data_IF_294095110718
#
_entry.id   IF_294095110718
#
_cell.length_a   1.000
_cell.length_b   1.000
_cell.length_c   1.000
_cell.angle_alpha   90.00
_cell.angle_beta   90.00
_cell.angle_gamma   90.00
#
_symmetry.space_group_name_H-M   'P 1'
#
loop_
_entity.id
_entity.type
_entity.pdbx_description
1 polymer ?
#
# COMPACT_ATOMS: atom_id res chain seq x y z
N UNK A 1 -34.74 -6.17 49.51
CA UNK A 1 -33.48 -6.61 49.03
C UNK A 1 -33.60 -6.86 47.42
N UNK A 2 -34.60 -6.47 46.59
CA UNK A 2 -34.95 -5.77 45.13
C UNK A 2 -33.95 -5.31 44.70
N UNK A 3 -33.02 -4.02 45.01
CA UNK A 3 -32.82 -3.08 44.44
C UNK A 3 -31.24 -3.85 44.24
N UNK A 4 -30.29 -4.50 45.05
CA UNK A 4 -29.04 -4.90 45.28
C UNK A 4 -28.81 -5.56 43.89
N UNK A 5 -29.93 -6.06 43.61
CA UNK A 5 -29.51 -7.01 42.11
C UNK A 5 -29.41 -6.36 40.75
N UNK A 6 -30.34 -4.99 40.75
CA UNK A 6 -30.09 -4.54 39.09
C UNK A 6 -29.14 -3.73 39.45
N UNK A 7 -28.41 -3.37 40.31
CA UNK A 7 -27.00 -2.29 39.75
C UNK A 7 -26.09 -3.47 39.66
N UNK A 8 -25.75 -4.90 40.12
CA UNK A 8 -24.99 -6.10 39.48
C UNK A 8 -25.03 -6.12 38.00
N UNK A 9 -26.37 -6.03 37.31
CA UNK A 9 -26.59 -6.53 35.88
C UNK A 9 -26.02 -5.14 34.83
N UNK A 10 -26.37 -3.66 35.47
CA UNK A 10 -26.16 -2.48 35.22
C UNK A 10 -24.07 -2.56 34.68
N UNK A 11 -23.69 -2.51 35.84
CA UNK A 11 -22.21 -2.70 36.52
C UNK A 11 -21.68 -3.67 35.14
N UNK A 12 -22.14 -5.28 34.95
CA UNK A 12 -21.71 -6.42 33.78
C UNK A 12 -21.57 -5.61 32.82
N UNK A 13 -22.94 -5.22 32.08
CA UNK A 13 -23.73 -4.69 30.80
C UNK A 13 -22.09 -3.65 30.66
N UNK A 14 -21.81 -2.51 31.19
CA UNK A 14 -21.14 -1.62 31.62
C UNK A 14 -19.64 -2.00 30.77
N UNK A 15 -19.03 -2.96 31.68
CA UNK A 15 -17.67 -3.54 31.47
C UNK A 15 -17.60 -4.26 29.75
N UNK A 16 -18.60 -5.11 29.54
CA UNK A 16 -18.99 -5.34 28.35
C UNK A 16 -18.60 -4.72 27.51
N UNK A 17 -19.54 -3.05 27.25
CA UNK A 17 -19.62 -2.58 26.79
C UNK A 17 -17.72 -1.96 26.16
N UNK A 18 -17.20 -1.45 27.81
CA UNK A 18 -15.93 -1.01 27.87
C UNK A 18 -14.82 -1.69 26.73
N UNK A 19 -15.12 -2.88 27.16
CA UNK A 19 -14.15 -3.85 26.57
C UNK A 19 -14.09 -3.79 25.01
N UNK A 20 -15.58 -3.72 24.46
CA UNK A 20 -15.96 -4.09 23.17
C UNK A 20 -15.44 -2.72 22.42
N UNK A 21 -15.67 -1.45 22.98
CA UNK A 21 -15.35 -0.77 22.29
C UNK A 21 -13.79 -0.45 22.31
N UNK A 22 -12.73 -0.82 23.38
CA UNK A 22 -11.85 -0.85 23.50
C UNK A 22 -10.93 -1.76 22.05
N UNK A 23 -11.34 -3.10 22.15
CA UNK A 23 -11.19 -3.64 21.21
C UNK A 23 -11.28 -3.26 19.45
N UNK A 24 -12.29 -2.47 20.01
CA UNK A 24 -13.12 -1.62 18.57
C UNK A 24 -12.01 -0.12 17.87
N UNK A 25 -11.34 0.15 19.12
CA UNK A 25 -10.97 1.56 18.94
C UNK A 25 -9.26 1.14 19.11
N UNK A 26 -8.58 -0.37 19.66
CA UNK A 26 -7.11 -0.54 19.15
C UNK A 26 -6.78 -0.77 17.61
N UNK A 27 -7.36 -0.94 16.79
CA UNK A 27 -7.00 -0.97 15.41
C UNK A 27 -7.05 0.23 14.28
N UNK A 28 -7.25 1.39 15.15
CA UNK A 28 -6.83 3.09 14.56
C UNK A 28 -5.89 3.62 14.63
N UNK A 29 -4.56 2.76 15.18
CA UNK A 29 -3.21 3.16 14.98
C UNK A 29 -2.89 3.29 13.93
N UNK A 30 -2.56 4.08 12.80
CA UNK A 30 -2.31 4.14 11.47
C UNK A 30 -0.76 3.41 11.40
N UNK A 31 -0.52 2.18 10.35
CA UNK A 31 0.28 1.31 10.55
C UNK A 31 2.11 2.53 10.75
N UNK A 32 2.59 2.77 11.58
CA UNK A 32 4.01 3.20 11.32
C UNK A 32 4.60 3.68 9.69
N UNK A 33 5.20 4.53 9.55
CA UNK A 33 4.92 5.06 8.41
C UNK A 33 6.23 4.47 7.67
N UNK A 34 6.84 3.28 8.26
CA UNK A 34 8.15 2.41 7.75
C UNK A 34 7.87 1.44 6.90
N UNK A 35 6.22 1.01 7.59
CA UNK A 35 5.75 -0.40 6.97
C UNK A 35 5.13 -0.17 5.73
N UNK A 36 5.16 -1.17 4.94
CA UNK A 36 4.02 -1.28 4.26
C UNK A 36 2.32 -1.27 3.73
N UNK A 37 1.95 -0.49 3.72
CA UNK A 37 0.22 -0.39 3.61
C UNK A 37 0.37 -1.60 1.96
N UNK A 38 -0.09 -2.47 2.23
CA UNK A 38 -1.12 -3.50 1.14
C UNK A 38 -1.66 -2.48 -0.08
N UNK A 39 -1.44 -2.90 -1.06
CA UNK A 39 -2.14 -2.31 -1.96
C UNK A 39 -3.67 -2.87 -2.83
N UNK A 40 -5.03 -2.24 -2.57
CA UNK A 40 -5.93 -2.70 -3.50
C UNK A 40 -5.73 -2.71 -5.16
N UNK A 41 -5.22 -3.21 -5.40
CA UNK A 41 -4.89 -2.94 -7.38
C UNK A 41 -6.00 -2.99 -7.99
N UNK A 42 -7.41 -3.06 -7.40
CA UNK A 42 -8.64 -2.78 -7.86
C UNK A 42 -9.10 -1.44 -8.05
N UNK A 43 -8.49 -1.05 -6.66
CA UNK A 43 -9.72 0.59 -6.52
C UNK A 43 -8.37 1.58 -5.86
N UNK A 44 -6.88 0.94 -6.04
CA UNK A 44 -6.05 2.22 -4.83
C UNK A 44 -5.36 2.84 -6.54
N UNK A 45 -6.11 4.09 -6.26
CA UNK A 45 -5.75 5.01 -6.53
C UNK A 45 -4.48 6.17 -6.71
N UNK A 46 -3.75 5.34 -5.42
CA UNK A 46 -2.22 6.42 -4.54
C UNK A 46 -1.00 6.00 -6.23
N UNK A 47 -1.70 5.18 -7.22
CA UNK A 47 -0.67 5.32 -8.24
C UNK A 47 -1.68 6.24 -9.30
N UNK A 48 -0.41 7.93 -9.07
CA UNK A 48 -0.55 8.49 -9.65
C UNK A 48 -1.06 8.75 -11.58
N UNK A 49 -2.57 9.03 -11.97
CA UNK A 49 -3.06 9.89 -13.04
C UNK A 49 -3.37 8.71 -13.76
N UNK A 50 -3.95 7.43 -13.60
CA UNK A 50 -4.41 6.80 -14.62
C UNK A 50 -5.33 6.16 -13.68
N UNK A 51 -7.09 6.64 -14.06
CA UNK A 51 -8.38 5.85 -13.91
C UNK A 51 -8.60 4.42 -14.51
N UNK A 52 -7.17 3.99 -14.60
CA UNK A 52 -7.72 2.36 -15.28
C UNK A 52 -7.21 1.69 -13.76
N UNK A 53 -8.40 0.66 -13.53
CA UNK A 53 -8.05 -0.50 -12.76
C UNK A 53 -6.97 -1.41 -13.19
N UNK A 54 -6.08 -1.44 -12.33
CA UNK A 54 -4.97 -2.21 -13.41
C UNK A 54 -5.29 -3.24 -13.42
N UNK A 55 -6.26 -4.18 -12.57
CA UNK A 55 -6.78 -5.35 -12.46
C UNK A 55 -7.54 -5.72 -13.98
N UNK A 56 -7.98 -4.78 -14.51
CA UNK A 56 -8.98 -4.90 -15.69
C UNK A 56 -7.83 -4.60 -16.88
N UNK A 57 -6.89 -4.08 -17.04
CA UNK A 57 -5.78 -3.47 -17.93
C UNK A 57 -5.18 -4.83 -18.05
N UNK A 58 -4.47 -5.51 -17.06
CA UNK A 58 -3.87 -6.85 -16.31
C UNK A 58 -4.60 -8.26 -16.79
N UNK A 59 -5.55 -7.94 -16.57
CA UNK A 59 -6.53 -9.25 -17.33
C UNK A 59 -6.59 -8.77 -19.23
N UNK A 60 -6.87 -7.98 -19.62
CA UNK A 60 -7.06 -7.38 -21.09
C UNK A 60 -5.77 -8.08 -21.26
N UNK A 61 -5.06 -7.58 -20.67
CA UNK A 61 -3.12 -8.01 -21.08
C UNK A 61 -3.05 -9.30 -21.03
N UNK A 62 -3.37 -10.28 -20.31
CA UNK A 62 -3.03 -11.73 -20.15
C UNK A 62 -4.04 -12.20 -21.38
N UNK A 63 -5.33 -11.65 -21.59
CA UNK A 63 -6.02 -12.41 -22.65
C UNK A 63 -5.28 -11.91 -24.01
N UNK A 64 -4.83 -11.41 -24.41
CA UNK A 64 -4.49 -10.30 -25.45
C UNK A 64 -3.05 -11.01 -25.86
N UNK A 65 -2.19 -11.70 -24.38
CA UNK A 65 -1.13 -12.35 -25.18
C UNK A 65 0.25 -11.58 -25.04
N UNK A 66 -0.13 -10.01 -24.07
CA UNK A 66 0.16 -8.78 -24.61
C UNK A 66 2.44 -9.38 -23.80
N UNK A 67 2.81 -8.20 -24.76
CA UNK A 67 4.38 -8.74 -24.25
C UNK A 67 4.76 -7.53 -23.05
N UNK A 68 3.87 -6.71 -22.43
CA UNK A 68 4.05 -5.80 -21.16
C UNK A 68 4.07 -7.38 -20.04
N UNK A 69 2.78 -8.03 -20.36
CA UNK A 69 2.43 -8.99 -19.17
C UNK A 69 3.43 -10.13 -18.79
N UNK A 70 3.98 -10.40 -20.10
CA UNK A 70 5.71 -11.51 -20.71
C UNK A 70 6.64 -10.96 -19.69
N UNK A 71 6.86 -9.51 -19.14
CA UNK A 71 7.93 -8.78 -18.38
C UNK A 71 7.93 -8.32 -17.07
N UNK A 72 8.18 -8.93 -16.29
CA UNK A 72 8.09 -8.83 -14.75
C UNK A 72 8.47 -7.36 -13.96
N UNK A 73 9.07 -6.51 -14.80
CA UNK A 73 9.76 -4.97 -14.88
C UNK A 73 8.40 -4.06 -15.10
N UNK A 74 7.96 -4.59 -16.07
CA UNK A 74 7.11 -3.46 -16.83
C UNK A 74 5.46 -3.88 -16.26
N UNK A 75 5.42 -5.14 -15.73
CA UNK A 75 4.26 -5.41 -14.76
C UNK A 75 4.33 -4.69 -13.39
N UNK A 76 5.73 -4.54 -12.56
CA UNK A 76 5.96 -3.78 -11.69
C UNK A 76 5.73 -2.68 -11.88
N UNK A 77 5.94 -1.95 -12.85
CA UNK A 77 6.28 -0.47 -13.29
C UNK A 77 4.60 -0.19 -13.83
N UNK A 78 3.66 -1.01 -14.30
CA UNK A 78 2.36 -0.54 -14.34
C UNK A 78 2.12 -0.18 -12.77
N UNK A 79 2.21 -1.44 -12.12
CA UNK A 79 1.43 -1.49 -10.49
C UNK A 79 1.87 -0.18 -9.63
N UNK A 80 3.64 0.29 -10.09
CA UNK A 80 3.38 1.35 -9.86
C UNK A 80 3.02 2.47 -10.16
N UNK A 81 2.16 2.52 -11.47
CA UNK A 81 2.08 4.07 -11.80
C UNK A 81 2.89 4.32 -13.45
N UNK A 82 3.39 3.54 -13.33
CA UNK A 82 4.10 3.92 -14.77
C UNK A 82 3.56 3.58 -16.01
N UNK A 83 4.09 4.22 -17.13
CA UNK A 83 3.93 5.65 -17.51
C UNK A 83 3.15 6.69 -16.69
N UNK A 84 3.67 7.68 -15.72
CA UNK A 84 2.70 8.68 -15.52
C UNK A 84 2.77 10.03 -16.46
N UNK A 85 1.64 10.58 -16.00
CA UNK A 85 1.45 11.80 -16.91
C UNK A 85 2.81 13.20 -17.09
N UNK A 86 3.41 12.98 -16.22
CA UNK A 86 4.24 13.90 -15.98
C UNK A 86 5.76 13.20 -16.60
N UNK A 87 5.53 11.80 -17.24
CA UNK A 87 6.77 10.99 -18.33
C UNK A 87 8.02 11.10 -17.26
N UNK A 88 7.75 11.09 -15.72
CA UNK A 88 8.77 10.94 -14.84
C UNK A 88 9.49 9.56 -14.73
N UNK A 89 10.47 8.70 -15.26
CA UNK A 89 10.59 7.69 -14.66
C UNK A 89 11.25 7.76 -13.07
N UNK A 90 10.94 6.50 -12.50
CA UNK A 90 11.20 6.03 -11.12
C UNK A 90 13.16 6.09 -10.86
N UNK A 91 13.01 6.89 -9.95
CA UNK A 91 14.73 7.38 -8.96
C UNK A 91 15.38 5.92 -8.90
N UNK A 92 14.91 4.60 -8.80
CA UNK A 92 14.98 3.54 -8.62
C UNK A 92 14.34 2.64 -8.76
N UNK A 93 14.71 1.44 -9.56
CA UNK A 93 14.10 -0.05 -9.43
C UNK A 93 14.93 -0.64 -9.22
N UNK A 94 14.77 -1.89 -8.03
CA UNK A 94 15.35 -2.91 -7.61
C UNK A 94 14.49 -4.17 -7.90
N UNK A 95 15.21 -5.51 -8.37
CA UNK A 95 14.79 -6.08 -8.90
C UNK A 95 15.64 -7.54 -7.77
N UNK A 96 14.78 -8.33 -7.04
CA UNK A 96 15.56 -9.34 -6.35
C UNK A 96 14.78 -10.61 -6.65
N UNK A 97 15.63 -12.28 -6.71
CA UNK A 97 15.04 -13.00 -7.21
C UNK A 97 14.82 -14.08 -6.22
N UNK A 98 13.91 -13.98 -5.22
CA UNK A 98 14.27 -15.11 -3.80
C UNK A 98 14.01 -16.34 -4.24
N UNK A 99 13.57 -17.14 -5.28
CA UNK A 99 13.31 -18.38 -5.78
C UNK A 99 13.31 -18.31 -7.41
N UNK A 100 13.57 -19.73 -7.98
CA UNK A 100 13.17 -19.70 -9.65
C UNK A 100 11.13 -19.57 -9.88
N UNK A 101 11.18 -18.79 -10.78
CA UNK A 101 9.72 -18.48 -10.88
C UNK A 101 9.17 -17.40 -10.14
N UNK A 102 10.12 -16.68 -9.02
CA UNK A 102 9.54 -15.95 -7.84
C UNK A 102 10.67 -14.12 -8.23
N UNK A 103 9.91 -12.98 -8.26
CA UNK A 103 10.48 -12.07 -8.24
C UNK A 103 9.87 -10.68 -7.67
N UNK A 104 10.93 -10.09 -6.73
CA UNK A 104 10.15 -9.12 -5.93
C UNK A 104 10.48 -7.80 -6.67
N UNK A 105 10.12 -6.96 -6.93
CA UNK A 105 10.27 -5.44 -7.55
C UNK A 105 10.43 -4.72 -6.69
N UNK A 106 11.04 -3.53 -6.44
CA UNK A 106 10.93 -2.17 -5.26
C UNK A 106 11.10 -1.21 -5.72
N UNK A 107 10.37 -0.43 -6.30
CA UNK A 107 10.19 1.15 -7.10
C UNK A 107 10.04 2.05 -6.30
N UNK A 108 11.30 2.93 -6.57
CA UNK A 108 11.28 4.45 -5.74
C UNK A 108 11.02 5.47 -6.55
N UNK A 109 10.05 5.73 -6.20
CA UNK A 109 9.13 7.53 -7.07
C UNK A 109 9.62 8.61 -6.22
N UNK A 110 9.82 9.54 -7.17
CA UNK A 110 10.15 11.01 -6.43
C UNK A 110 8.84 12.06 -6.61
N UNK A 111 8.61 12.26 -5.72
CA UNK A 111 7.24 13.29 -6.07
C UNK A 111 8.01 14.58 -6.38
N UNK A 112 7.32 15.03 -7.62
CA UNK A 112 7.76 16.30 -8.65
C UNK A 112 7.56 17.43 -8.01
N UNK A 113 7.02 17.89 -6.84
CA UNK A 113 6.37 18.94 -6.29
C UNK A 113 6.88 18.94 -4.76
N UNK A 114 7.34 20.50 -4.24
CA UNK A 114 7.19 20.90 -3.15
C UNK A 114 8.79 20.22 -1.74
N UNK A 115 8.93 21.13 -1.13
CA UNK A 115 10.20 20.72 -0.80
C UNK A 115 10.05 19.92 0.60
N UNK A 116 9.44 19.02 0.61
CA UNK A 116 9.20 17.90 1.62
C UNK A 116 9.12 16.80 0.73
N UNK A 117 10.12 16.49 0.08
CA UNK A 117 10.66 15.21 -0.70
C UNK A 117 10.05 14.08 -0.05
N UNK A 118 8.28 13.35 -0.66
CA UNK A 118 8.23 12.29 0.17
C UNK A 118 8.68 11.46 -1.10
N UNK A 119 9.51 10.50 -0.33
CA UNK A 119 9.79 9.23 -1.16
C UNK A 119 8.72 8.12 -1.00
N UNK A 120 7.85 7.93 -2.02
CA UNK A 120 7.07 6.57 -2.16
C UNK A 120 8.15 5.41 -2.93
N UNK A 121 7.66 4.24 -1.87
CA UNK A 121 8.67 3.10 -2.10
C UNK A 121 7.46 2.25 -2.50
N UNK A 122 7.32 1.56 -3.78
CA UNK A 122 5.93 0.71 -4.18
C UNK A 122 7.13 -1.10 -4.19
N UNK A 123 6.71 -1.79 -3.41
CA UNK A 123 7.00 -3.17 -3.20
C UNK A 123 5.76 -4.01 -4.12
N UNK A 124 6.23 -4.79 -5.18
CA UNK A 124 5.34 -5.78 -6.27
C UNK A 124 6.02 -7.36 -5.86
N UNK A 125 5.19 -8.15 -5.38
CA UNK A 125 5.74 -9.38 -5.64
C UNK A 125 5.22 -10.20 -6.49
N UNK A 126 5.62 -10.90 -7.26
CA UNK A 126 5.53 -11.56 -8.65
C UNK A 126 5.61 -13.08 -8.67
N UNK A 127 4.87 -14.05 -9.55
CA UNK A 127 4.95 -15.32 -9.90
C UNK A 127 4.75 -15.34 -10.82
N UNK A 128 5.52 -16.36 -11.71
CA UNK A 128 5.36 -16.03 -13.27
C UNK A 128 4.72 -17.49 -13.22
N UNK A 129 3.61 -17.83 -13.92
CA UNK A 129 2.18 -18.37 -14.55
C UNK A 129 2.35 -18.47 -15.97
N UNK A 130 2.73 -19.92 -16.12
CA UNK A 130 2.75 -20.19 -17.61
C UNK A 130 3.88 -19.07 -18.71
N UNK A 131 3.27 -17.93 -18.87
CA UNK A 131 3.90 -17.30 -20.05
C UNK A 131 3.72 -15.76 -19.32
N UNK A 132 2.77 -15.13 -18.23
CA UNK A 132 3.32 -14.01 -17.73
C UNK A 132 2.99 -14.18 -16.63
N UNK A 133 3.51 -12.90 -16.03
CA UNK A 133 3.43 -12.58 -14.49
C UNK A 133 2.54 -12.04 -13.72
N UNK A 134 2.13 -12.77 -13.02
CA UNK A 134 1.02 -13.00 -11.58
C UNK A 134 1.40 -11.96 -10.39
N UNK A 135 0.98 -10.90 -10.15
CA UNK A 135 1.09 -10.13 -8.84
C UNK A 135 0.30 -11.05 -7.89
N UNK A 136 1.41 -11.42 -6.83
CA UNK A 136 1.26 -12.24 -5.60
C UNK A 136 0.38 -11.29 -4.75
N UNK A 137 1.58 -9.91 -4.73
CA UNK A 137 1.16 -9.39 -3.47
C UNK A 137 1.89 -7.73 -4.02
N UNK A 138 1.12 -6.54 -3.59
CA UNK A 138 1.48 -5.33 -3.21
C UNK A 138 1.27 -4.29 -2.56
N UNK A 139 2.30 -3.26 -2.58
CA UNK A 139 1.99 -2.45 -1.42
C UNK A 139 3.12 -1.34 -1.57
N UNK A 140 2.87 0.13 -0.92
CA UNK A 140 3.19 1.18 -0.74
C UNK A 140 3.62 1.29 0.66
N UNK A 141 5.17 1.96 0.49
CA UNK A 141 5.00 3.12 1.75
C UNK A 141 5.72 4.28 1.46
N UNK A 142 5.60 5.69 2.36
CA UNK A 142 6.32 6.56 2.52
C UNK A 142 7.25 6.87 3.17
N UNK A 143 8.45 7.30 2.85
CA UNK A 143 9.17 7.65 3.66
C UNK A 143 9.09 9.08 3.40
N UNK A 144 8.97 9.87 4.51
CA UNK A 144 9.53 11.23 4.84
C UNK A 144 10.83 11.57 5.37
N UNK A 145 11.81 12.67 4.22
CA UNK A 145 12.64 13.03 4.72
C UNK A 145 12.90 13.61 5.92
N UNK A 146 13.24 13.48 7.10
CA UNK A 146 13.30 14.17 8.20
C UNK A 146 14.09 16.08 7.66
N UNK A 147 13.45 16.84 7.61
CA UNK A 147 13.99 18.12 7.28
C UNK A 147 14.87 18.28 8.69
N UNK A 148 16.05 19.08 8.71
CA UNK A 148 16.74 19.45 10.13
C UNK A 148 16.26 20.07 10.77
N UNK A 149 14.89 20.84 11.07
CA UNK A 149 14.56 21.82 11.90
C UNK A 149 13.48 21.17 13.11
N UNK A 150 14.12 22.04 14.45
CA UNK A 150 13.23 21.48 15.33
C UNK A 150 12.07 21.97 15.63
N UNK A 151 10.62 21.41 14.81
CA UNK A 151 9.64 22.10 14.02
C UNK A 151 8.76 21.42 13.74
N UNK A 152 7.99 19.90 14.67
CA UNK A 152 7.22 19.34 14.25
C UNK A 152 6.12 19.61 14.93
N UNK A 153 5.02 20.45 14.24
CA UNK A 153 3.72 20.08 15.20
C UNK A 153 3.46 19.03 14.52
N UNK A 154 2.18 18.18 14.77
CA UNK A 154 1.83 16.74 14.70
C UNK A 154 1.01 16.88 13.47
N UNK A 155 1.17 17.78 12.48
CA UNK A 155 0.81 17.51 10.99
C UNK A 155 1.81 18.19 9.93
N UNK A 156 2.64 17.49 10.10
CA UNK A 156 4.11 17.73 9.29
C UNK A 156 4.20 16.35 8.43
N UNK A 157 3.71 16.03 7.24
CA UNK A 157 3.28 14.40 7.06
C UNK A 157 2.47 13.89 7.54
N UNK A 158 1.41 14.06 6.62
CA UNK A 158 0.54 13.07 6.97
C UNK A 158 0.71 11.51 6.78
#
# INVERSE_FOLDING_TARGET
MKNRQNYLLTFVVLIFIGCWLMLFLGEMLPPGNNDYAPMDLRWDHWVRGSHTNFTLEYQRGVDANASWVQNPLAVAMQVAGYPNEDNINPERVTLSFPKPGKIDAVILSREAGDDAIRRTETRVEMIQKENFWMVEWAGVRSKCRRTLYPGWGPGGCP
#
